data_IF_995302685778
#
_entry.id   IF_995302685778
#
_cell.length_a   1.000
_cell.length_b   1.000
_cell.length_c   1.000
_cell.angle_alpha   90.00
_cell.angle_beta   90.00
_cell.angle_gamma   90.00
#
_symmetry.space_group_name_H-M   'P 1'
#
loop_
_entity.id
_entity.type
_entity.pdbx_description
1 polymer ?
#
# COMPACT_ATOMS: atom_id res chain seq x y z
N UNK A 1 11.79 11.39 6.61
CA UNK A 1 10.86 11.10 7.09
C UNK A 1 9.92 10.43 5.79
N UNK A 2 9.69 9.02 5.93
CA UNK A 2 8.91 8.20 4.89
C UNK A 2 7.38 8.48 5.11
N UNK A 3 6.46 8.35 4.22
CA UNK A 3 5.12 8.89 3.97
C UNK A 3 4.26 7.28 3.16
N UNK A 4 3.92 6.48 4.10
CA UNK A 4 2.94 5.52 3.22
C UNK A 4 1.47 6.20 3.15
N UNK A 5 0.90 6.60 1.95
CA UNK A 5 -0.21 7.40 1.76
C UNK A 5 -1.00 5.72 1.29
N UNK A 6 -2.53 5.87 1.97
CA UNK A 6 -3.19 4.75 1.38
C UNK A 6 -4.83 4.92 0.48
N UNK A 7 -5.08 4.62 -0.18
CA UNK A 7 -6.11 4.80 -0.91
C UNK A 7 -7.48 3.80 -0.67
N UNK A 8 -8.08 2.93 0.30
CA UNK A 8 -8.27 2.08 0.45
C UNK A 8 -9.48 1.87 -0.38
N UNK A 9 -9.90 -0.09 -0.52
CA UNK A 9 -10.86 -0.31 -1.19
C UNK A 9 -10.81 -1.69 -0.80
N UNK A 10 -11.58 -2.76 -1.74
CA UNK A 10 -11.84 -3.74 -2.00
C UNK A 10 -11.33 -4.76 -2.85
N UNK A 11 -11.51 -4.29 -3.80
CA UNK A 11 -11.08 -4.63 -4.98
C UNK A 11 -9.49 -4.15 -5.60
N UNK A 12 -9.67 -2.73 -4.97
CA UNK A 12 -7.88 -2.19 -5.73
C UNK A 12 -7.87 -1.53 -4.39
N UNK A 13 -6.96 -1.32 -3.98
CA UNK A 13 -6.09 -0.43 -2.84
C UNK A 13 -5.08 0.08 -3.72
N UNK A 14 -4.79 1.33 -3.50
CA UNK A 14 -4.11 2.40 -4.04
C UNK A 14 -3.24 2.46 -2.91
N UNK A 15 -1.90 2.35 -3.47
CA UNK A 15 -0.92 3.22 -2.17
C UNK A 15 0.57 3.92 -2.88
N UNK A 16 0.98 4.87 -2.24
CA UNK A 16 1.81 5.30 -2.68
C UNK A 16 2.72 6.00 -1.25
N UNK A 17 4.19 5.74 -1.46
CA UNK A 17 5.25 5.67 -0.38
C UNK A 17 6.29 7.08 -0.92
N UNK A 18 6.58 8.18 -0.27
CA UNK A 18 7.23 9.25 -0.64
C UNK A 18 8.33 9.13 1.04
N UNK A 19 9.38 9.76 0.38
CA UNK A 19 10.94 10.27 0.71
C UNK A 19 10.22 11.86 0.85
N UNK A 20 10.34 12.47 2.08
CA UNK A 20 10.55 13.63 2.53
C UNK A 20 11.69 13.96 3.32
N UNK A 21 12.40 14.62 2.81
CA UNK A 21 13.56 15.90 3.09
C UNK A 21 13.41 17.13 3.03
N UNK A 22 13.27 17.97 3.98
CA UNK A 22 13.37 18.83 4.12
C UNK A 22 12.03 19.42 3.61
N UNK A 23 12.18 20.34 2.10
CA UNK A 23 11.20 20.81 0.85
C UNK A 23 11.07 20.05 -0.37
N UNK A 24 12.26 18.78 -0.39
CA UNK A 24 11.95 18.16 -0.88
C UNK A 24 11.75 16.66 -0.93
N UNK A 25 10.39 16.16 -1.88
CA UNK A 25 9.99 15.28 -1.82
C UNK A 25 10.41 13.76 -2.93
N UNK A 26 10.72 12.38 -2.87
CA UNK A 26 11.07 11.66 -3.89
C UNK A 26 9.72 10.87 -3.72
N UNK A 27 9.42 10.59 -4.77
CA UNK A 27 8.51 8.94 -5.06
C UNK A 27 9.04 7.55 -4.60
N UNK A 28 9.14 7.03 -3.71
CA UNK A 28 9.64 5.70 -3.54
C UNK A 28 9.29 4.25 -4.31
N UNK A 29 7.98 4.16 -3.85
CA UNK A 29 7.20 3.64 -4.79
C UNK A 29 5.77 3.55 -4.68
N UNK A 30 5.24 3.17 -5.91
CA UNK A 30 3.54 3.11 -6.06
C UNK A 30 3.34 2.16 -6.68
N UNK A 31 1.64 2.02 -6.16
CA UNK A 31 0.58 0.72 -7.22
C UNK A 31 -0.31 0.52 -6.52
N UNK A 32 -0.63 -0.57 -6.73
CA UNK A 32 -2.11 -1.12 -6.37
C UNK A 32 -1.99 -2.70 -5.97
N UNK A 33 -2.82 -3.09 -4.86
CA UNK A 33 -3.55 -4.02 -3.99
C UNK A 33 -4.55 -4.66 -4.82
N UNK A 34 -4.23 -5.65 -6.00
CA UNK A 34 -5.83 -6.12 -6.49
C UNK A 34 -5.74 -7.32 -6.02
N UNK A 35 -7.64 -7.48 -5.64
CA UNK A 35 -8.21 -8.66 -5.20
C UNK A 35 -9.24 -9.24 -6.28
N UNK A 36 -8.78 -10.56 -6.55
CA UNK A 36 -9.90 -11.14 -6.87
C UNK A 36 -11.63 -11.57 -6.80
N UNK A 37 -12.04 -10.65 -7.85
CA UNK A 37 -13.57 -10.23 -7.46
C UNK A 37 -14.67 -11.67 -7.03
N UNK A 38 -13.91 -12.84 -7.49
CA UNK A 38 -14.34 -14.26 -7.53
C UNK A 38 -13.62 -15.30 -5.70
N UNK A 39 -12.88 -14.29 -5.20
CA UNK A 39 -12.70 -14.83 -3.81
C UNK A 39 -13.69 -14.44 -2.60
N UNK A 40 -13.14 -15.10 -1.44
CA UNK A 40 -14.21 -15.01 -0.93
C UNK A 40 -13.99 -13.82 -0.18
N UNK A 41 -14.59 -12.71 0.96
CA UNK A 41 -14.13 -11.71 1.35
C UNK A 41 -13.03 -11.93 2.26
N UNK A 42 -13.31 -13.13 3.46
CA UNK A 42 -11.77 -12.81 4.30
C UNK A 42 -10.49 -13.36 3.35
N UNK A 43 -10.49 -13.83 2.37
CA UNK A 43 -9.28 -13.74 1.57
C UNK A 43 -8.74 -12.95 1.45
N UNK A 44 -9.35 -12.04 0.46
CA UNK A 44 -9.34 -10.57 0.07
C UNK A 44 -9.21 -9.65 0.90
N UNK A 45 -9.38 -9.52 2.53
CA UNK A 45 -8.77 -8.95 3.11
C UNK A 45 -7.38 -9.49 4.01
N UNK A 46 -7.54 -10.38 3.76
CA UNK A 46 -5.76 -11.36 4.04
C UNK A 46 -4.65 -10.99 3.17
N UNK A 47 -5.13 -10.94 1.98
CA UNK A 47 -4.11 -10.51 0.28
C UNK A 47 -4.08 -9.18 0.48
N UNK A 48 -5.01 -7.87 0.97
CA UNK A 48 -4.73 -6.23 1.37
C UNK A 48 -3.77 -6.51 2.82
N UNK A 49 -3.91 -7.15 3.57
CA UNK A 49 -3.38 -7.24 5.36
C UNK A 49 -1.75 -7.65 4.63
N UNK A 50 -1.76 -8.80 3.60
CA UNK A 50 -0.19 -9.29 3.78
C UNK A 50 0.72 -8.22 2.62
N UNK A 51 0.03 -7.86 1.97
CA UNK A 51 0.55 -7.15 1.20
C UNK A 51 0.74 -5.77 1.62
N UNK A 52 0.59 -5.14 2.21
CA UNK A 52 0.26 -3.78 3.10
C UNK A 52 1.24 -3.86 4.19
N UNK A 53 1.61 -5.00 4.83
CA UNK A 53 2.50 -5.52 5.68
C UNK A 53 3.65 -5.68 5.12
N UNK A 54 3.76 -6.29 3.64
CA UNK A 54 4.68 -6.49 3.58
C UNK A 54 5.89 -5.10 3.08
N UNK A 55 4.57 -3.89 2.32
CA UNK A 55 5.31 -2.66 2.20
C UNK A 55 5.56 -1.98 2.92
N UNK A 56 4.64 -2.07 4.52
CA UNK A 56 5.19 -1.26 5.63
C UNK A 56 6.38 -1.57 6.29
N UNK A 57 6.74 -3.16 6.27
CA UNK A 57 8.42 -3.87 6.61
C UNK A 57 9.38 -3.31 5.65
N UNK A 58 9.05 -3.07 4.26
CA UNK A 58 10.43 -3.06 3.49
C UNK A 58 10.78 -1.27 3.62
N UNK A 59 9.60 -0.20 3.83
CA UNK A 59 9.89 0.82 3.76
C UNK A 59 10.04 1.66 5.14
N UNK A 60 9.27 0.70 6.00
CA UNK A 60 9.60 1.42 7.51
C UNK A 60 9.03 2.69 7.35
N UNK A 61 7.69 2.91 7.20
CA UNK A 61 7.51 4.11 7.20
C UNK A 61 6.70 5.33 8.36
#
# INVERSE_FOLDING_TARGET
MVILGIDPGLAIVGYGVIECKGNKYKALDYGCIITDSKSLFPERLKIIYDELSSIIDKYNP
#
